data_IF_076889948715
#
_entry.id   IF_076889948715
#
_cell.length_a   1.000
_cell.length_b   1.000
_cell.length_c   1.000
_cell.angle_alpha   90.00
_cell.angle_beta   90.00
_cell.angle_gamma   90.00
#
_symmetry.space_group_name_H-M   'P 1'
#
loop_
_entity.id
_entity.type
_entity.pdbx_description
1 polymer ?
#
# COMPACT_ATOMS: atom_id res chain seq x y z
N UNK A 1 -3.97 -12.64 -8.18
CA UNK A 1 -4.61 -11.59 -7.53
C UNK A 1 -3.36 -10.43 -7.43
N UNK A 2 -3.25 -9.38 -7.72
CA UNK A 2 -2.58 -7.94 -7.45
C UNK A 2 -3.49 -6.91 -7.64
N UNK A 3 -3.64 -6.19 -6.10
CA UNK A 3 -4.28 -5.33 -6.00
C UNK A 3 -3.80 -3.79 -7.02
N UNK A 4 -4.71 -3.58 -7.90
CA UNK A 4 -4.49 -2.75 -9.37
C UNK A 4 -5.29 -1.54 -8.50
N UNK A 5 -4.31 0.37 -8.34
CA UNK A 5 -4.92 1.21 -7.89
C UNK A 5 -5.02 2.44 -9.25
N UNK A 6 -6.33 2.98 -9.44
CA UNK A 6 -6.42 3.71 -10.18
C UNK A 6 -6.92 5.14 -9.70
N UNK A 7 -6.85 6.43 -10.07
CA UNK A 7 -7.31 7.67 -9.39
C UNK A 7 -8.16 8.56 -10.70
N UNK A 8 -9.09 9.11 -9.93
CA UNK A 8 -10.30 9.72 -10.86
C UNK A 8 -9.37 10.64 -11.53
N UNK A 9 -8.45 11.90 -10.62
CA UNK A 9 -7.36 12.30 -11.01
C UNK A 9 -6.18 12.25 -12.14
N UNK A 10 -6.10 12.49 -13.56
CA UNK A 10 -5.77 12.25 -14.69
C UNK A 10 -4.19 12.37 -14.55
N UNK A 11 -3.77 13.42 -13.32
CA UNK A 11 -2.31 13.83 -13.08
C UNK A 11 -1.74 12.35 -12.06
N UNK A 12 -2.74 12.24 -11.22
CA UNK A 12 -2.25 11.32 -10.29
C UNK A 12 -2.51 9.39 -10.70
N UNK A 13 -3.38 9.55 -11.31
CA UNK A 13 -3.40 8.37 -12.17
C UNK A 13 -2.12 8.23 -13.17
N UNK A 14 -2.05 8.94 -14.15
CA UNK A 14 -0.55 8.51 -14.54
C UNK A 14 0.41 8.48 -14.26
N UNK A 15 0.50 9.61 -12.86
CA UNK A 15 1.71 9.17 -11.77
C UNK A 15 1.60 7.55 -11.42
N UNK A 16 0.46 7.36 -10.93
CA UNK A 16 0.33 5.58 -10.15
C UNK A 16 0.70 4.75 -11.31
N UNK A 17 0.25 5.04 -12.91
CA UNK A 17 0.54 4.06 -14.05
C UNK A 17 2.35 4.34 -14.25
N UNK A 18 3.10 5.38 -13.96
CA UNK A 18 4.65 5.56 -14.24
C UNK A 18 5.13 4.59 -13.27
N UNK A 19 4.57 4.31 -12.02
CA UNK A 19 5.53 3.92 -10.83
C UNK A 19 5.15 2.43 -10.82
N UNK A 20 3.70 1.89 -11.51
CA UNK A 20 3.45 0.65 -11.31
C UNK A 20 4.13 -0.04 -12.79
N UNK A 21 4.76 0.37 -13.50
CA UNK A 21 4.99 0.24 -15.10
C UNK A 21 5.34 -1.22 -15.05
N UNK A 22 6.88 -0.78 -14.37
CA UNK A 22 7.90 -2.02 -14.39
C UNK A 22 7.66 -3.62 -13.27
N UNK A 23 6.19 -3.50 -12.50
CA UNK A 23 5.43 -4.05 -11.21
C UNK A 23 6.27 -4.20 -10.38
N UNK A 24 7.56 -3.64 -10.08
CA UNK A 24 7.85 -3.11 -8.92
C UNK A 24 8.53 -2.01 -8.71
N UNK A 25 7.93 -1.35 -7.61
CA UNK A 25 8.04 -0.13 -7.09
C UNK A 25 9.47 -0.13 -6.08
N UNK A 26 10.65 -0.07 -6.69
CA UNK A 26 12.07 0.57 -6.25
C UNK A 26 11.94 1.42 -4.68
N UNK A 27 13.09 1.45 -4.13
CA UNK A 27 12.73 2.23 -2.79
C UNK A 27 12.58 3.85 -3.09
N UNK A 28 13.18 4.20 -4.45
CA UNK A 28 13.65 5.62 -4.58
C UNK A 28 12.10 6.37 -5.07
N UNK A 29 11.40 5.45 -6.27
CA UNK A 29 10.03 5.49 -6.45
C UNK A 29 9.15 5.64 -5.76
N UNK A 30 9.28 5.11 -4.50
CA UNK A 30 8.25 4.91 -3.39
C UNK A 30 8.73 6.08 -2.46
N UNK A 31 9.99 7.12 -2.63
CA UNK A 31 10.27 8.50 -1.65
C UNK A 31 9.45 9.12 -2.30
N UNK A 32 9.98 9.58 -3.95
CA UNK A 32 9.68 10.09 -4.69
C UNK A 32 7.87 10.27 -4.46
N UNK A 33 7.07 9.45 -4.72
CA UNK A 33 5.46 9.16 -4.72
C UNK A 33 4.92 9.95 -3.47
N UNK A 34 5.89 9.27 -2.42
CA UNK A 34 5.74 9.99 -1.23
C UNK A 34 6.01 11.60 -0.82
N UNK A 35 7.18 11.84 -1.31
CA UNK A 35 7.48 13.38 -1.30
C UNK A 35 6.08 14.23 -2.03
N UNK A 36 5.55 13.65 -3.26
CA UNK A 36 5.07 14.12 -3.72
C UNK A 36 3.37 14.64 -2.97
N UNK A 37 3.06 13.16 -2.55
CA UNK A 37 2.45 12.89 -1.98
C UNK A 37 1.93 14.03 -0.59
N UNK A 38 3.03 14.55 0.20
CA UNK A 38 3.28 15.04 1.24
C UNK A 38 3.31 17.05 0.67
N UNK A 39 3.43 17.15 -0.58
CA UNK A 39 3.46 18.41 -1.62
C UNK A 39 1.91 18.68 -1.41
N UNK A 40 1.48 17.75 -2.11
CA UNK A 40 0.17 17.94 -2.08
C UNK A 40 -1.19 18.40 -0.85
N UNK A 41 -0.29 17.61 0.27
CA UNK A 41 -0.66 18.26 1.39
C UNK A 41 -0.58 19.60 2.09
N UNK A 42 0.34 20.01 1.28
CA UNK A 42 1.36 21.53 1.79
C UNK A 42 0.47 22.49 0.74
N UNK A 43 -0.31 22.03 -0.31
CA UNK A 43 -0.78 22.92 -1.24
C UNK A 43 -2.03 23.68 -0.67
N UNK A 44 -2.69 23.28 0.06
CA UNK A 44 -3.94 23.29 0.43
C UNK A 44 -3.87 24.60 1.54
N UNK A 45 -4.33 25.47 1.58
CA UNK A 45 -4.26 26.92 2.24
C UNK A 45 -5.46 27.33 3.72
N UNK A 46 -6.27 26.08 3.66
CA UNK A 46 -6.68 26.12 4.90
C UNK A 46 -6.63 24.93 6.20
N UNK A 47 -5.86 25.97 6.81
CA UNK A 47 -5.20 25.43 8.23
C UNK A 47 -6.18 24.33 8.73
N UNK A 48 -7.39 24.42 9.18
CA UNK A 48 -7.70 23.39 9.85
C UNK A 48 -7.77 22.16 8.80
N UNK A 49 -7.97 22.00 7.35
CA UNK A 49 -8.06 20.95 6.55
C UNK A 49 -6.34 20.49 6.58
N UNK A 50 -5.53 20.91 6.78
CA UNK A 50 -3.85 20.96 6.25
C UNK A 50 -3.77 19.83 7.40
N UNK A 51 -3.93 20.12 9.09
CA UNK A 51 -3.87 19.65 10.10
C UNK A 51 -4.56 18.26 9.86
N UNK A 52 -5.91 17.85 9.44
CA UNK A 52 -6.47 16.80 9.22
C UNK A 52 -5.97 16.10 7.93
N UNK A 53 -5.45 16.79 7.36
CA UNK A 53 -4.59 15.83 5.78
C UNK A 53 -2.88 15.18 6.77
N UNK A 54 -2.42 16.09 7.07
CA UNK A 54 -1.39 15.35 8.10
C UNK A 54 -1.56 14.45 8.81
N UNK A 55 -2.86 14.61 9.62
CA UNK A 55 -3.05 13.06 10.47
C UNK A 55 -3.15 11.69 9.27
N UNK A 56 -3.52 12.17 8.22
CA UNK A 56 -3.96 11.12 7.22
C UNK A 56 -2.71 10.63 6.83
N UNK A 57 -1.89 11.70 6.53
CA UNK A 57 -0.15 11.19 6.13
C UNK A 57 0.56 10.70 6.97
N UNK A 58 0.52 10.97 7.83
CA UNK A 58 0.97 10.05 9.37
C UNK A 58 0.73 8.64 9.29
N UNK A 59 -0.73 8.88 9.16
CA UNK A 59 -1.35 7.10 9.17
C UNK A 59 -0.77 6.33 8.18
N UNK A 60 -1.20 7.02 6.93
CA UNK A 60 -0.41 6.18 5.97
C UNK A 60 0.74 5.75 6.12
N UNK A 61 2.04 6.73 6.67
CA UNK A 61 3.37 6.10 6.37
C UNK A 61 3.49 4.64 7.90
N UNK A 62 2.58 5.26 8.86
CA UNK A 62 2.54 4.13 9.78
C UNK A 62 1.96 2.69 9.24
N UNK A 63 0.99 2.81 8.45
CA UNK A 63 0.82 1.49 7.43
C UNK A 63 1.64 1.28 7.01
N UNK A 64 2.57 2.14 5.92
CA UNK A 64 3.39 1.55 4.73
C UNK A 64 4.98 0.68 5.34
N UNK A 65 5.17 1.51 6.89
CA UNK A 65 5.63 0.68 7.63
C UNK A 65 5.66 -0.33 8.21
N UNK A 66 4.18 -0.59 8.88
CA UNK A 66 3.81 -2.22 9.15
C UNK A 66 4.14 -2.62 8.27
N UNK A 67 3.49 -2.54 6.93
CA UNK A 67 3.93 -3.42 5.90
C UNK A 67 5.33 -3.52 5.45
N UNK A 68 5.96 -2.83 5.91
CA UNK A 68 7.58 -3.51 5.38
C UNK A 68 7.92 -4.15 6.95
N UNK A 69 7.96 -3.88 8.15
CA UNK A 69 8.11 -4.83 9.04
C UNK A 69 7.03 -6.39 9.40
N UNK A 70 5.78 -6.50 8.37
CA UNK A 70 5.53 -7.82 8.55
C UNK A 70 6.14 -8.72 7.06
N UNK A 71 6.81 -7.38 6.59
CA UNK A 71 7.17 -8.67 4.83
C UNK A 71 8.80 -8.76 5.88
N UNK A 72 9.37 -8.50 6.61
CA UNK A 72 10.69 -8.63 6.77
C UNK A 72 10.38 -10.15 7.99
N UNK A 73 8.70 -10.03 8.63
CA UNK A 73 8.56 -11.40 9.15
C UNK A 73 8.42 -12.41 8.85
N UNK A 74 7.50 -12.03 7.43
CA UNK A 74 7.09 -13.28 6.49
C UNK A 74 8.45 -13.85 6.08
N UNK A 75 9.84 -12.99 6.06
CA UNK A 75 11.15 -13.64 5.34
C UNK A 75 11.64 -14.22 6.57
N UNK A 76 11.75 -13.75 7.94
CA UNK A 76 12.67 -14.99 8.32
C UNK A 76 11.70 -16.15 9.11
N UNK A 77 10.40 -16.32 8.43
CA UNK A 77 9.18 -17.85 8.70
C UNK A 77 9.63 -18.07 6.97
N UNK A 78 10.80 -18.28 6.20
CA UNK A 78 10.98 -19.12 5.10
C UNK A 78 9.69 -18.93 4.30
N UNK A 79 9.05 -17.74 4.59
CA UNK A 79 7.74 -18.33 3.66
C UNK A 79 7.84 -18.12 1.96
N UNK A 80 8.68 -17.26 1.75
CA UNK A 80 9.27 -17.07 0.35
C UNK A 80 10.12 -18.17 -0.18
N UNK A 81 10.58 -19.09 0.63
CA UNK A 81 11.96 -20.20 -0.02
C UNK A 81 11.49 -21.56 0.22
N UNK A 82 11.41 -22.14 -1.45
CA UNK A 82 10.90 -23.31 -1.64
C UNK A 82 11.47 -24.05 -1.25
N UNK A 83 11.02 -25.47 -0.31
CA UNK A 83 11.54 -26.51 -0.04
C UNK A 83 11.69 -27.50 -1.16
N UNK A 84 12.67 -28.10 -1.53
CA UNK A 84 12.97 -29.08 -2.65
C UNK A 84 12.37 -30.53 -2.09
N UNK A 85 12.91 -31.10 -0.90
CA UNK A 85 12.03 -32.32 -0.60
C UNK A 85 10.68 -32.24 0.11
N UNK A 86 9.95 -31.66 0.42
CA UNK A 86 8.51 -31.58 1.02
C UNK A 86 8.08 -30.89 0.11
N UNK A 87 6.75 -31.16 -0.88
CA UNK A 87 5.98 -30.77 -1.75
C UNK A 87 4.75 -29.98 -0.28
N UNK A 88 4.40 -30.61 0.48
CA UNK A 88 3.31 -30.61 1.44
C UNK A 88 3.39 -29.35 1.86
N UNK A 89 4.81 -28.89 2.48
CA UNK A 89 5.15 -27.80 3.18
C UNK A 89 5.15 -26.74 2.36
N UNK A 90 5.42 -27.06 1.07
CA UNK A 90 5.24 -25.43 0.14
C UNK A 90 3.79 -25.39 -0.31
N UNK A 91 3.23 -26.25 -0.37
CA UNK A 91 1.42 -26.45 -0.40
C UNK A 91 0.87 -25.27 0.61
N UNK A 92 1.59 -25.53 2.07
CA UNK A 92 1.41 -24.83 3.29
C UNK A 92 1.62 -23.12 3.34
N UNK A 93 2.88 -23.10 3.48
CA UNK A 93 3.65 -22.01 2.83
C UNK A 93 2.76 -21.34 1.67
N UNK A 94 2.42 -21.22 1.14
CA UNK A 94 1.86 -20.77 -0.24
C UNK A 94 0.13 -20.52 0.19
N UNK A 95 -0.53 -21.86 0.93
CA UNK A 95 -1.94 -20.93 1.64
C UNK A 95 -1.68 -20.03 2.34
N UNK A 96 -0.31 -20.01 3.72
CA UNK A 96 -0.04 -19.08 4.52
C UNK A 96 0.29 -17.64 4.11
N UNK A 97 0.56 -17.23 2.42
CA UNK A 97 1.13 -16.49 1.85
C UNK A 97 -0.06 -15.95 1.55
N UNK A 98 -0.99 -16.60 0.76
CA UNK A 98 -2.62 -16.58 0.25
C UNK A 98 -3.04 -15.72 1.57
N UNK A 99 -3.38 -15.94 2.46
CA UNK A 99 -4.00 -15.68 3.93
C UNK A 99 -3.97 -14.44 4.31
N UNK A 100 -2.37 -13.83 4.20
CA UNK A 100 -1.62 -13.12 4.49
C UNK A 100 -1.94 -11.66 3.25
N UNK A 101 -1.84 -12.39 2.55
CA UNK A 101 -2.17 -11.19 0.83
C UNK A 101 -3.40 -10.58 1.22
N UNK A 102 -4.58 -11.90 1.20
CA UNK A 102 -5.75 -11.18 0.95
C UNK A 102 -6.30 -10.44 2.41
N UNK A 103 -5.46 -10.43 3.78
CA UNK A 103 -6.01 -9.84 5.18
C UNK A 103 -5.50 -8.29 4.38
N UNK A 104 -3.98 -8.25 3.61
CA UNK A 104 -3.58 -6.99 3.75
C UNK A 104 -4.78 -6.48 2.91
N UNK A 105 -4.70 -6.90 1.38
CA UNK A 105 -5.66 -6.48 0.50
C UNK A 105 -7.30 -5.89 1.42
N UNK A 106 -7.32 -6.80 2.33
CA UNK A 106 -9.03 -6.36 3.22
C UNK A 106 -8.77 -4.67 3.62
N UNK A 107 -7.60 -4.81 4.41
CA UNK A 107 -7.73 -3.49 4.64
C UNK A 107 -7.28 -2.41 4.21
N UNK A 108 -6.36 -2.70 3.03
CA UNK A 108 -6.55 -1.27 1.85
C UNK A 108 -8.36 -1.19 1.38
N UNK A 109 -8.46 -2.34 1.42
CA UNK A 109 -9.76 -1.94 0.59
C UNK A 109 -10.83 -1.35 1.34
N UNK A 110 -10.88 -1.36 3.08
CA UNK A 110 -11.56 -0.91 4.07
C UNK A 110 -11.03 0.55 3.97
N UNK A 111 -9.52 1.05 3.71
CA UNK A 111 -9.35 2.55 3.81
C UNK A 111 -9.95 3.16 2.14
N UNK A 112 -10.03 2.69 1.15
CA UNK A 112 -10.45 2.92 0.05
C UNK A 112 -12.07 3.27 0.32
N UNK A 113 -12.75 2.09 0.70
CA UNK A 113 -14.53 2.37 0.54
C UNK A 113 -14.43 3.34 1.90
N UNK A 114 -13.77 3.60 3.20
CA UNK A 114 -13.87 4.81 3.64
C UNK A 114 -13.69 5.93 3.29
N UNK A 115 -12.70 6.22 2.41
CA UNK A 115 -12.36 7.27 1.58
C UNK A 115 -14.27 7.57 1.08
N UNK A 116 -14.29 6.73 0.12
CA UNK A 116 -15.39 6.96 -0.82
C UNK A 116 -16.90 6.85 -0.11
N UNK A 117 -16.82 6.34 1.40
CA UNK A 117 -18.41 6.41 1.93
C UNK A 117 -18.21 8.34 2.95
N UNK A 118 -16.96 8.96 3.08
CA UNK A 118 -16.88 10.00 3.22
C UNK A 118 -16.67 11.67 2.14
N UNK A 119 -15.76 10.91 1.56
CA UNK A 119 -15.84 12.17 0.50
C UNK A 119 -16.63 12.08 -0.56
N UNK A 120 -17.06 11.16 -0.98
CA UNK A 120 -17.88 11.12 -2.14
C UNK A 120 -19.65 11.94 -1.07
N UNK A 121 -19.65 11.95 -0.22
CA UNK A 121 -20.71 12.40 0.21
C UNK A 121 -20.65 13.78 0.55
N UNK A 122 -19.54 14.84 0.25
CA UNK A 122 -19.33 15.69 0.61
C UNK A 122 -19.49 16.50 -0.67
#
# INVERSE_FOLDING_TARGET
MSLTIASTDSELDAQIKAILKDERVSPVEFIEFRKRSDDDVAKNKRLALNDNLRIISNAADILADAIKLLTLEARRLDLGVRDNTDPAKNAEKDAEKALLKKAIEAQLAYTVVSYKSTLERL
#
